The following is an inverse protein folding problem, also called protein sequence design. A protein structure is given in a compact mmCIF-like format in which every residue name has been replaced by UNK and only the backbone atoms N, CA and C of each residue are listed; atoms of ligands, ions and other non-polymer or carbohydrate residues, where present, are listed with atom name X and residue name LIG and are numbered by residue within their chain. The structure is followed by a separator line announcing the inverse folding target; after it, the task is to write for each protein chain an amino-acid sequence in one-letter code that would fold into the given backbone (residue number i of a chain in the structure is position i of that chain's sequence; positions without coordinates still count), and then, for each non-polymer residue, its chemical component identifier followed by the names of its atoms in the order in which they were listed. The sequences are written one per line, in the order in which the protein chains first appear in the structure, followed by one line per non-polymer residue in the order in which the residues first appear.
data_IF_931458855814
#
_entry.id   IF_931458855814
#
_cell.length_a   1.000
_cell.length_b   1.000
_cell.length_c   1.000
_cell.angle_alpha   90.00
_cell.angle_beta   90.00
_cell.angle_gamma   90.00
#
_symmetry.space_group_name_H-M   'P 1'
#
loop_
_entity.id
_entity.type
_entity.pdbx_description
1 polymer ?
#
# COMPACT_ATOMS: atom_id res chain seq x y z
N UNK A 1 -3.01 -4.86 -16.45
CA UNK A 1 -2.45 -6.74 -16.06
C UNK A 1 -2.70 -7.83 -17.10
N UNK A 2 -3.50 -7.70 -18.61
CA UNK A 2 -3.25 -8.38 -19.59
C UNK A 2 -1.93 -8.24 -20.46
N UNK A 3 -1.43 -7.43 -20.39
CA UNK A 3 -0.39 -7.21 -21.56
C UNK A 3 1.37 -7.37 -20.71
N UNK A 4 0.92 -8.06 -19.37
CA UNK A 4 1.98 -8.33 -17.85
C UNK A 4 1.77 -10.07 -17.93
N UNK A 5 0.33 -10.77 -18.18
CA UNK A 5 0.26 -11.89 -18.32
C UNK A 5 -0.36 -11.92 -16.69
N UNK A 6 -0.70 -11.03 -16.26
CA UNK A 6 -1.49 -11.09 -14.28
C UNK A 6 -2.86 -11.01 -14.71
N UNK A 7 -3.42 -11.19 -15.51
CA UNK A 7 -5.26 -11.50 -15.20
C UNK A 7 -5.86 -12.17 -14.53
N UNK A 8 -6.66 -12.24 -13.49
CA UNK A 8 -7.02 -13.27 -12.64
C UNK A 8 -6.13 -14.10 -11.11
N UNK A 9 -4.70 -12.77 -11.17
CA UNK A 9 -4.39 -12.92 -9.99
C UNK A 9 -4.16 -11.86 -9.19
N UNK A 10 -5.18 -11.16 -9.09
CA UNK A 10 -6.19 -10.06 -8.01
C UNK A 10 -7.19 -10.51 -7.65
N UNK A 11 -7.75 -10.52 -6.71
CA UNK A 11 -8.89 -10.42 -6.56
C UNK A 11 -9.90 -9.09 -6.59
N UNK A 12 -9.29 -8.09 -6.40
CA UNK A 12 -9.97 -6.68 -6.78
C UNK A 12 -8.89 -5.81 -7.39
N UNK A 13 -9.77 -5.05 -8.44
CA UNK A 13 -8.63 -3.74 -8.72
C UNK A 13 -9.09 -2.69 -8.41
N UNK A 14 -8.66 -1.79 -7.81
CA UNK A 14 -9.64 -0.59 -7.20
C UNK A 14 -9.04 0.73 -7.92
N UNK A 15 -9.80 1.53 -8.50
CA UNK A 15 -9.19 3.03 -9.10
C UNK A 15 -9.87 4.10 -8.21
N UNK A 16 -8.92 4.83 -7.87
CA UNK A 16 -9.29 6.30 -7.10
C UNK A 16 -10.81 7.06 -7.70
N UNK A 17 -10.84 6.69 -9.12
CA UNK A 17 -11.60 7.20 -9.89
C UNK A 17 -13.24 7.34 -9.17
N UNK A 18 -13.52 6.24 -8.51
CA UNK A 18 -14.69 5.87 -7.52
C UNK A 18 -15.06 6.91 -6.41
N UNK A 19 -13.76 7.50 -6.16
CA UNK A 19 -14.18 8.87 -5.38
C UNK A 19 -13.40 10.21 -5.57
N UNK A 20 -13.29 10.08 -6.99
CA UNK A 20 -12.59 11.59 -8.12
C UNK A 20 -11.44 13.05 -6.68
N UNK A 21 -10.73 11.58 -6.27
CA UNK A 21 -10.03 12.52 -5.21
C UNK A 21 -8.27 10.98 -5.00
N UNK A 22 -7.08 12.13 -5.52
CA UNK A 22 -6.08 11.37 -5.10
C UNK A 22 -5.60 11.32 -3.88
N UNK A 23 -4.60 9.90 -3.50
CA UNK A 23 -3.92 9.90 -2.63
C UNK A 23 -2.93 11.13 -2.44
N UNK A 24 -2.79 11.51 -0.85
CA UNK A 24 -2.87 11.01 0.25
C UNK A 24 -4.41 10.74 0.63
N UNK A 25 -5.04 11.17 0.62
CA UNK A 25 -6.40 11.81 1.02
C UNK A 25 -7.06 10.49 1.29
N UNK A 26 -7.40 10.60 2.89
CA UNK A 26 -7.65 8.93 3.45
C UNK A 26 -9.23 7.99 3.22
N UNK A 27 -10.11 9.00 2.65
CA UNK A 27 -11.27 8.15 1.36
C UNK A 27 -10.74 7.60 0.50
N UNK A 28 -9.37 7.44 -0.01
CA UNK A 28 -8.45 6.76 -0.96
C UNK A 28 -8.55 5.09 -0.73
N UNK A 29 -8.16 5.56 0.68
CA UNK A 29 -7.53 4.13 1.34
C UNK A 29 -8.60 3.35 2.37
N UNK A 30 -10.20 3.97 2.39
CA UNK A 30 -11.03 3.29 2.80
C UNK A 30 -11.60 2.32 1.67
N UNK A 31 -11.26 2.92 0.35
CA UNK A 31 -11.90 1.86 -0.61
C UNK A 31 -11.27 -0.01 -0.24
N UNK A 32 -10.16 0.06 0.19
CA UNK A 32 -9.39 -1.01 0.53
C UNK A 32 -10.73 -1.68 1.85
N UNK A 33 -10.96 -0.87 2.62
CA UNK A 33 -11.55 -1.81 3.44
C UNK A 33 -13.14 -1.89 3.33
N UNK A 34 -13.36 -1.34 2.18
CA UNK A 34 -15.09 -1.47 1.87
C UNK A 34 -14.93 -2.93 1.11
N UNK A 35 -14.07 -2.92 0.23
CA UNK A 35 -13.84 -4.00 -0.70
C UNK A 35 -13.81 -5.41 -0.56
N UNK A 36 -13.29 -5.30 1.24
CA UNK A 36 -12.69 -6.72 1.52
C UNK A 36 -13.45 -6.76 2.59
N UNK A 37 -14.56 -5.48 3.66
CA UNK A 37 -14.35 -6.00 4.51
C UNK A 37 -13.48 -6.06 6.13
N UNK A 38 -12.45 -5.67 5.88
CA UNK A 38 -11.73 -5.56 6.53
C UNK A 38 -11.11 -4.54 7.33
N UNK A 39 -10.59 -4.60 8.67
CA UNK A 39 -9.96 -2.99 9.46
C UNK A 39 -8.49 -3.18 9.11
N UNK A 40 -8.08 -1.96 9.50
CA UNK A 40 -6.71 -1.42 8.76
C UNK A 40 -5.64 -2.18 9.43
N UNK A 41 -5.47 -2.44 10.19
CA UNK A 41 -4.71 -3.40 11.07
C UNK A 41 -4.14 -5.28 10.46
N UNK A 42 -5.14 -5.39 9.59
CA UNK A 42 -5.50 -6.48 8.80
C UNK A 42 -4.73 -6.21 7.70
N UNK A 43 -4.72 -4.78 7.25
CA UNK A 43 -3.81 -4.81 5.79
C UNK A 43 -2.46 -4.31 6.03
N UNK A 44 -1.65 -5.38 4.97
CA UNK A 44 -0.57 -4.54 4.65
C UNK A 44 -0.61 -4.06 3.55
N UNK A 45 0.08 -2.93 3.59
CA UNK A 45 0.10 -1.68 2.24
C UNK A 45 1.41 -1.70 1.81
N UNK A 46 1.75 -1.94 1.06
CA UNK A 46 2.91 -2.22 0.25
C UNK A 46 3.32 -1.15 -1.00
N UNK A 47 3.91 -0.23 -1.23
CA UNK A 47 4.66 0.73 -2.18
C UNK A 47 5.91 0.91 -2.21
N UNK A 48 6.10 1.23 -3.08
CA UNK A 48 7.57 1.90 -3.80
C UNK A 48 7.75 3.39 -3.32
N UNK A 49 6.59 4.70 -3.18
CA UNK A 49 6.72 5.76 -2.82
C UNK A 49 6.41 6.24 -1.22
N UNK A 50 7.86 6.80 -0.37
CA UNK A 50 7.88 6.89 0.66
C UNK A 50 6.46 7.74 1.31
N UNK A 51 5.94 8.63 0.30
CA UNK A 51 5.34 9.65 0.36
C UNK A 51 3.94 8.97 0.72
N UNK A 52 3.47 7.80 0.17
CA UNK A 52 2.38 7.13 0.24
C UNK A 52 2.05 5.99 1.21
N UNK A 53 3.46 5.71 1.70
CA UNK A 53 3.42 4.91 3.11
C UNK A 53 3.29 5.43 3.52
N UNK A 54 3.73 6.64 4.17
CA UNK A 54 3.21 7.61 5.42
C UNK A 54 1.72 7.76 5.08
N UNK A 55 1.42 7.73 4.17
CA UNK A 55 -0.34 8.15 4.24
C UNK A 55 -0.90 6.92 4.40
N UNK A 56 -0.81 5.66 4.03
CA UNK A 56 -1.58 4.39 4.74
C UNK A 56 -1.21 4.27 6.31
N UNK A 57 0.27 4.27 6.74
CA UNK A 57 0.69 4.43 7.50
C UNK A 57 -0.37 5.43 8.61
N UNK A 58 -0.20 6.87 8.82
CA UNK A 58 -1.39 7.79 8.93
C UNK A 58 -2.54 7.02 9.40
N UNK A 59 -3.16 6.46 8.14
CA UNK A 59 -4.35 5.96 7.76
C UNK A 59 -4.94 4.50 9.24
N UNK A 60 -3.88 4.32 9.33
CA UNK A 60 -3.59 2.63 10.65
C UNK A 60 -3.60 1.51 9.84
N UNK A 61 -2.99 1.43 8.51
CA UNK A 61 -2.41 0.10 7.94
C UNK A 61 -1.07 -0.08 8.30
N UNK A 62 -0.98 -1.64 8.08
CA UNK A 62 0.52 -1.83 8.32
C UNK A 62 1.34 -1.18 7.01
N UNK A 63 2.55 -1.16 6.65
CA UNK A 63 3.27 -0.42 5.43
C UNK A 63 4.40 -1.28 5.58
N UNK A 64 4.50 -1.82 4.36
CA UNK A 64 5.75 -1.85 3.29
C UNK A 64 6.46 -1.36 2.68
N UNK A 65 7.68 -0.49 2.73
CA UNK A 65 7.73 0.36 2.09
C UNK A 65 9.32 -0.30 0.98
N UNK A 66 8.54 -0.77 -0.19
CA UNK A 66 10.12 -1.04 -1.58
C UNK A 66 11.29 -0.20 -1.79
N UNK A 67 11.61 -0.06 -0.92
CA UNK A 67 13.22 1.19 -1.73
C UNK A 67 14.06 0.54 -2.14
N UNK A 68 14.26 0.23 -3.66
CA UNK A 68 15.21 -0.35 -4.79
C UNK A 68 16.59 0.37 -4.28
N UNK A 69 16.03 1.94 -4.17
CA UNK A 69 17.15 2.54 -4.96
C UNK A 69 18.07 3.30 -3.68
N UNK A 70 17.34 2.48 -1.84
CA UNK A 70 18.28 2.69 -0.73
C UNK A 70 17.88 4.20 -0.22
N UNK A 71 16.91 4.93 -0.86
CA UNK A 71 16.70 6.75 -0.42
C UNK A 71 15.98 6.43 1.09
N UNK A 72 16.91 7.83 1.42
CA UNK A 72 16.37 7.78 3.06
C UNK A 72 14.70 8.01 3.24
N UNK A 73 14.47 7.74 4.38
CA UNK A 73 13.41 7.80 4.88
C UNK A 73 12.80 9.19 4.65
N UNK A 74 11.67 9.54 4.40
CA UNK A 74 11.30 11.10 4.16
C UNK A 74 10.71 11.67 6.09
N UNK A 75 10.98 12.89 5.85
CA UNK A 75 10.56 13.77 7.02
C UNK A 75 9.13 13.51 7.22
N UNK A 76 7.97 12.89 6.91
CA UNK A 76 6.64 12.88 7.03
C UNK A 76 6.06 11.97 7.80
N UNK A 77 5.11 12.40 8.73
CA UNK A 77 4.11 12.13 10.11
C UNK A 77 4.11 10.82 10.42
N UNK A 78 3.97 9.53 9.27
CA UNK A 78 4.15 8.54 9.68
C UNK A 78 5.44 7.57 9.29
N UNK A 79 6.12 6.75 9.63
CA UNK A 79 7.13 5.80 9.31
C UNK A 79 6.89 4.54 8.92
N UNK A 80 7.53 4.08 7.51
CA UNK A 80 6.87 2.65 7.44
C UNK A 80 7.26 1.61 8.33
N UNK A 81 6.09 0.71 8.63
CA UNK A 81 6.73 -0.63 9.97
C UNK A 81 7.55 -1.57 9.01
N UNK A 82 7.90 -1.49 8.27
CA UNK A 82 8.90 -2.32 7.18
C UNK A 82 9.63 -1.67 5.98
N UNK A 83 10.80 -1.95 5.72
CA UNK A 83 11.54 -1.67 4.34
C UNK A 83 11.97 -2.70 3.70
N UNK A 84 11.81 -2.85 2.71
CA UNK A 84 12.24 -4.43 2.08
C UNK A 84 13.48 -3.85 0.38
N UNK A 85 13.72 -4.14 -0.36
CA UNK A 85 14.75 -3.72 -1.47
C UNK A 85 13.80 -3.83 -2.11
N UNK A 86 12.72 -5.36 -2.36
CA UNK A 86 12.19 -5.37 -3.31
C UNK A 86 11.06 -6.67 -2.97
N UNK A 87 10.54 -7.48 -3.38
CA UNK A 87 8.83 -7.89 -2.84
C UNK A 87 9.03 -9.22 -2.91
N UNK A 88 10.74 -9.89 -2.56
CA UNK A 88 11.02 -11.42 -2.59
C UNK A 88 10.58 -12.06 -1.01
N UNK A 89 10.72 -10.81 -0.56
CA UNK A 89 10.30 -11.29 1.19
C UNK A 89 8.55 -10.98 1.31
N UNK A 90 7.88 -10.57 0.45
CA UNK A 90 7.07 -9.93 0.94
C UNK A 90 6.13 -11.22 2.28
N UNK A 91 6.38 -12.40 1.45
CA UNK A 91 5.59 -13.60 1.98
C UNK A 91 5.35 -13.91 3.59
N UNK A 92 6.63 -13.28 3.96
CA UNK A 92 7.08 -13.52 5.25
C UNK A 92 6.51 -12.59 6.31
N UNK A 93 5.86 -11.54 5.52
CA UNK A 93 5.65 -10.79 6.42
C UNK A 93 3.85 -10.88 6.15
N UNK A 94 3.19 -12.25 6.01
CA UNK A 94 1.72 -12.47 5.78
C UNK A 94 1.47 -13.68 6.86
N UNK A 95 1.19 -12.90 7.73
CA UNK A 95 0.49 -14.12 9.01
C UNK A 95 -0.38 -14.79 8.68
#
# INVERSE_FOLDING_TARGET
MASAGLEGSFDALLSVEAVAVYKPMQIVYDLVLERFLARPEDVLFVSSNGWDISGAATFGFRTLWVNRAGLPVDRLPARPALIAPDLTTITDHLA
#
